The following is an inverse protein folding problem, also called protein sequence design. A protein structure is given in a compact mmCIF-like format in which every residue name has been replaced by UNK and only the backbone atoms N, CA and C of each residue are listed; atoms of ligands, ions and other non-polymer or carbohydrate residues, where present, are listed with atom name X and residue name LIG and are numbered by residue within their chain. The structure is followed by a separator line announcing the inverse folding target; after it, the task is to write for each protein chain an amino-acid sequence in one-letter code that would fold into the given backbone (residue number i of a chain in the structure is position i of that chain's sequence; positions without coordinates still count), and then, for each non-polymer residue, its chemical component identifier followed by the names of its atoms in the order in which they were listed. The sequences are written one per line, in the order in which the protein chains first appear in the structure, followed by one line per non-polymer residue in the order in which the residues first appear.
data_IF_994795738254
#
_entry.id   IF_994795738254
#
_cell.length_a   1.000
_cell.length_b   1.000
_cell.length_c   1.000
_cell.angle_alpha   90.00
_cell.angle_beta   90.00
_cell.angle_gamma   90.00
#
_symmetry.space_group_name_H-M   'P 1'
#
loop_
_entity.id
_entity.type
_entity.pdbx_description
1 polymer ?
#
# COMPACT_ATOMS: atom_id res chain seq x y z
N UNK A 1 2.69 -8.24 -1.97
CA UNK A 1 1.80 -8.07 -0.87
C UNK A 1 1.62 -6.26 -0.59
N UNK A 2 0.74 -6.01 0.27
CA UNK A 2 0.57 -4.68 0.07
C UNK A 2 1.12 -4.32 1.81
N UNK A 3 1.66 -3.04 1.72
CA UNK A 3 2.43 -2.14 3.09
C UNK A 3 1.94 -0.94 2.69
N UNK A 4 1.31 -0.22 3.93
CA UNK A 4 0.99 0.84 4.30
C UNK A 4 1.78 1.48 5.27
N UNK A 5 2.79 2.53 4.87
CA UNK A 5 3.05 3.43 5.20
C UNK A 5 2.03 4.91 5.93
N UNK A 6 2.28 4.41 6.78
CA UNK A 6 1.71 5.81 7.84
C UNK A 6 2.27 6.93 8.53
N UNK A 7 3.67 6.73 7.89
CA UNK A 7 4.39 7.63 8.21
C UNK A 7 4.27 9.25 6.97
N UNK A 8 4.80 10.19 7.48
CA UNK A 8 4.09 11.40 6.22
C UNK A 8 5.41 11.43 5.49
N UNK A 9 6.53 10.95 5.56
CA UNK A 9 7.64 10.64 4.55
C UNK A 9 7.89 9.69 3.67
N UNK A 10 8.42 9.76 2.23
CA UNK A 10 8.72 8.23 1.58
C UNK A 10 9.96 7.87 1.87
N UNK A 11 9.98 6.37 1.92
CA UNK A 11 11.24 6.20 3.08
C UNK A 11 11.68 5.15 1.17
N UNK A 12 13.14 4.95 1.13
CA UNK A 12 13.84 4.49 0.06
C UNK A 12 15.00 3.43 0.92
N UNK A 13 15.05 2.51 0.54
CA UNK A 13 16.52 1.31 1.30
C UNK A 13 16.15 -0.07 0.01
N UNK A 14 17.69 -0.20 -0.19
CA UNK A 14 16.92 -2.03 -0.89
C UNK A 14 16.71 -1.77 -2.15
N UNK A 15 16.75 -0.35 -2.52
CA UNK A 15 16.27 -0.58 -4.16
C UNK A 15 14.49 -0.61 -4.35
N UNK A 16 14.19 -0.77 -2.82
CA UNK A 16 12.61 -0.17 -2.91
C UNK A 16 12.04 1.48 -1.90
N UNK A 17 11.05 2.12 -3.01
CA UNK A 17 10.51 2.68 -2.01
C UNK A 17 9.37 2.89 -1.94
N UNK A 18 8.92 3.22 -0.45
CA UNK A 18 7.57 3.31 -0.22
C UNK A 18 7.07 4.52 0.08
N UNK A 19 6.23 5.00 -0.30
CA UNK A 19 5.33 6.58 -0.38
C UNK A 19 4.51 6.40 1.02
N UNK A 20 4.32 7.29 1.28
CA UNK A 20 2.95 7.64 2.73
C UNK A 20 1.74 6.82 1.82
N UNK A 21 1.03 6.43 2.84
CA UNK A 21 0.36 5.42 1.84
C UNK A 21 0.29 3.88 1.34
N UNK A 22 -0.80 3.72 0.81
CA UNK A 22 -0.31 2.21 0.53
C UNK A 22 0.27 2.06 -0.41
N UNK A 23 0.83 0.84 -0.41
CA UNK A 23 1.66 0.41 -1.44
C UNK A 23 1.64 -0.74 -1.77
N UNK A 24 2.23 -1.07 -3.15
CA UNK A 24 1.83 -2.57 -3.36
C UNK A 24 3.60 -2.84 -3.80
N UNK A 25 4.34 -3.92 -2.74
CA UNK A 25 5.48 -4.41 -3.35
C UNK A 25 5.76 -5.74 -3.21
N UNK A 26 6.64 -6.98 -3.80
CA UNK A 26 7.03 -8.13 -3.49
C UNK A 26 7.38 -8.51 -2.28
N UNK A 27 7.05 -9.75 -1.53
CA UNK A 27 7.37 -10.12 -0.03
C UNK A 27 8.92 -10.18 0.05
N UNK A 28 9.67 -10.59 -1.23
CA UNK A 28 10.99 -10.47 -0.66
C UNK A 28 12.19 -9.25 -0.91
N UNK A 29 11.41 -8.16 -1.57
CA UNK A 29 11.49 -6.83 -1.70
C UNK A 29 11.89 -6.45 -0.49
N UNK A 30 10.48 -6.51 0.52
CA UNK A 30 10.04 -5.72 1.05
C UNK A 30 11.14 -6.70 2.57
N UNK A 31 11.11 -7.25 2.95
CA UNK A 31 11.90 -8.09 3.52
C UNK A 31 13.25 -7.61 3.57
N UNK A 32 13.79 -7.28 1.96
CA UNK A 32 14.98 -7.02 2.79
C UNK A 32 15.15 -4.61 2.72
N UNK A 33 13.91 -4.89 2.45
CA UNK A 33 13.68 -3.28 2.89
C UNK A 33 13.86 -3.14 4.25
N UNK A 34 13.39 -4.20 5.24
CA UNK A 34 13.38 -4.55 6.50
C UNK A 34 14.87 -4.57 7.21
N UNK A 35 15.80 -5.16 6.49
CA UNK A 35 16.97 -5.49 6.94
C UNK A 35 17.71 -4.21 7.18
N UNK A 36 17.43 -3.29 6.87
CA UNK A 36 17.86 -1.95 6.72
C UNK A 36 17.69 -1.46 8.19
N UNK A 37 18.38 -0.73 8.91
CA UNK A 37 18.30 -0.34 10.34
C UNK A 37 17.41 0.45 10.61
N UNK A 38 17.51 1.67 9.68
CA UNK A 38 16.41 2.89 10.59
C UNK A 38 14.85 1.90 9.44
N UNK A 39 14.77 1.28 8.88
CA UNK A 39 13.46 0.99 8.81
C UNK A 39 12.64 -0.64 9.31
N UNK A 40 13.78 -1.26 9.98
CA UNK A 40 13.35 -2.17 11.20
C UNK A 40 12.76 -1.16 12.65
N UNK A 41 13.37 0.45 12.64
CA UNK A 41 13.26 1.14 13.70
C UNK A 41 12.23 1.69 12.97
N UNK A 42 11.68 2.10 12.23
CA UNK A 42 10.26 2.71 11.90
C UNK A 42 8.75 1.18 11.94
N UNK A 43 9.33 -0.12 11.23
CA UNK A 43 8.55 -0.60 11.54
C UNK A 43 8.26 -1.16 12.97
N UNK A 44 9.19 -1.36 13.69
CA UNK A 44 9.16 -1.38 15.60
C UNK A 44 8.35 -0.61 16.27
N UNK A 45 8.29 0.92 15.35
CA UNK A 45 7.40 2.09 15.86
C UNK A 45 6.10 2.35 15.14
N UNK A 46 5.71 1.14 14.30
CA UNK A 46 4.15 1.04 13.80
C UNK A 46 4.41 1.91 12.63
N UNK A 47 5.19 2.40 11.84
CA UNK A 47 4.93 2.61 10.73
C UNK A 47 4.67 2.05 9.41
N UNK A 48 4.98 1.03 9.52
CA UNK A 48 4.49 0.41 8.25
C UNK A 48 3.50 -0.65 8.94
N UNK A 49 2.42 -0.82 8.24
CA UNK A 49 1.32 -1.78 8.22
C UNK A 49 1.01 -2.63 7.14
N UNK A 50 1.17 -3.96 7.61
CA UNK A 50 1.06 -5.10 6.53
C UNK A 50 0.70 -6.35 6.99
N UNK A 51 0.15 -7.17 6.66
CA UNK A 51 -0.20 -8.55 6.96
C UNK A 51 0.82 -9.55 6.30
N UNK A 52 1.23 -9.66 7.55
CA UNK A 52 2.32 -10.88 7.27
C UNK A 52 1.95 -12.23 7.23
N UNK A 53 0.41 -12.79 7.39
CA UNK A 53 -0.15 -13.57 6.77
C UNK A 53 -0.19 -13.42 5.17
N UNK A 54 0.46 -14.37 4.50
CA UNK A 54 -0.32 -14.74 3.16
C UNK A 54 -1.53 -14.84 2.92
N UNK A 55 -2.53 -14.07 3.71
CA UNK A 55 -4.11 -14.03 3.34
C UNK A 55 -3.96 -12.67 2.90
N UNK A 56 -5.33 -13.17 1.78
CA UNK A 56 -5.44 -11.91 0.86
C UNK A 56 -6.33 -10.85 2.34
N UNK A 57 -6.00 -9.92 2.23
CA UNK A 57 -6.51 -8.92 2.51
C UNK A 57 -8.07 -8.56 3.36
N UNK A 58 -8.62 -8.98 3.82
CA UNK A 58 -9.89 -8.51 3.93
C UNK A 58 -10.98 -7.47 3.33
N UNK A 59 -12.10 -7.84 2.70
CA UNK A 59 -12.64 -6.67 1.74
C UNK A 59 -12.22 -5.23 2.79
N UNK A 60 -12.87 -5.33 3.72
CA UNK A 60 -12.59 -4.20 4.50
C UNK A 60 -11.26 -3.98 4.75
N UNK A 61 -10.16 -4.19 5.08
CA UNK A 61 -8.88 -4.01 5.14
C UNK A 61 -8.59 -3.50 3.96
N UNK A 62 -9.10 -3.94 2.85
CA UNK A 62 -8.57 -4.14 1.20
C UNK A 62 -9.19 -2.36 1.15
N UNK A 63 -10.37 -1.92 1.38
CA UNK A 63 -10.96 -0.97 1.22
C UNK A 63 -10.15 0.40 1.58
N UNK A 64 -9.42 0.34 3.30
CA UNK A 64 -9.15 1.14 3.96
C UNK A 64 -7.82 1.30 3.15
N UNK A 65 -7.26 0.92 2.98
CA UNK A 65 -5.93 0.31 2.16
C UNK A 65 -5.78 1.31 0.91
N UNK A 66 -6.62 0.85 -0.04
CA UNK A 66 -7.02 1.74 -1.30
C UNK A 66 -7.53 2.87 -0.85
N UNK A 67 -8.51 3.78 -0.01
CA UNK A 67 -8.51 5.28 0.69
C UNK A 67 -7.40 5.93 0.63
N UNK A 68 -6.32 5.46 1.77
CA UNK A 68 -4.95 6.07 1.83
C UNK A 68 -3.65 5.92 0.70
N UNK A 69 -4.05 5.04 -0.30
CA UNK A 69 -3.39 4.93 -1.70
C UNK A 69 -3.19 6.18 -2.31
N UNK A 70 -2.40 6.84 -2.86
CA UNK A 70 -2.46 7.63 -3.92
C UNK A 70 -1.16 7.56 -5.38
N UNK A 71 -1.07 6.41 -5.35
CA UNK A 71 -0.11 5.81 -6.32
C UNK A 71 -1.35 5.29 -7.54
N UNK A 72 -1.81 5.93 -8.62
CA UNK A 72 -2.84 5.69 -9.25
C UNK A 72 -2.44 4.57 -10.52
N UNK A 73 -1.09 4.57 -10.88
CA UNK A 73 -0.48 3.07 -11.58
C UNK A 73 -0.57 1.63 -10.20
N UNK A 74 -0.52 1.73 -8.97
CA UNK A 74 -0.60 1.00 -8.26
C UNK A 74 -2.32 0.29 -8.21
N UNK A 75 -3.19 1.41 -7.75
CA UNK A 75 -4.12 1.18 -7.67
C UNK A 75 -5.01 0.31 -9.20
N UNK A 76 -4.55 0.73 -10.43
CA UNK A 76 -5.16 0.23 -11.63
C UNK A 76 -4.59 -1.27 -11.89
N UNK A 77 -3.30 -1.87 -11.25
CA UNK A 77 -2.93 -2.75 -11.09
C UNK A 77 -3.86 -3.86 -10.24
N UNK A 78 -3.76 -3.11 -8.55
CA UNK A 78 -4.95 -3.42 -7.89
C UNK A 78 -6.03 -3.99 -8.40
N UNK A 79 -6.36 -3.13 -9.60
CA UNK A 79 -8.26 -3.14 -10.25
C UNK A 79 -7.80 -4.31 -10.63
N UNK A 80 -6.64 -5.15 -11.42
CA UNK A 80 -6.72 -6.00 -12.41
C UNK A 80 -6.68 -7.64 -11.56
N UNK A 81 -6.00 -7.06 -10.60
CA UNK A 81 -6.17 -8.61 -9.73
C UNK A 81 -7.35 -8.76 -8.72
N UNK A 82 -8.48 -7.81 -8.64
CA UNK A 82 -8.93 -7.80 -7.64
C UNK A 82 -10.22 -8.48 -8.46
N UNK A 83 -11.23 -9.40 -7.73
CA UNK A 83 -12.92 -9.84 -8.14
C UNK A 83 -14.03 -9.43 -7.30
N UNK A 84 -13.21 -8.91 -6.13
CA UNK A 84 -14.70 -8.62 -5.51
C UNK A 84 -15.17 -7.06 -5.97
N UNK A 85 -16.75 -7.22 -5.89
CA UNK A 85 -16.83 -5.94 -6.38
C UNK A 85 -16.93 -4.75 -5.43
N UNK A 86 -17.66 -4.77 -4.27
CA UNK A 86 -17.10 -3.67 -3.24
C UNK A 86 -15.33 -3.22 -3.09
N UNK A 87 -15.12 -4.01 -3.35
CA UNK A 87 -13.21 -3.20 -3.65
C UNK A 87 -12.79 -2.70 -4.84
N UNK A 88 -13.47 -3.57 -6.00
CA UNK A 88 -13.11 -2.97 -6.98
C UNK A 88 -13.97 -1.26 -7.49
N UNK A 89 -15.44 -1.02 -6.57
CA UNK A 89 -15.63 0.01 -6.83
C UNK A 89 -14.98 1.12 -5.74
N UNK A 90 -14.11 0.89 -4.61
CA UNK A 90 -13.58 1.41 -3.76
C UNK A 90 -11.89 1.94 -4.46
N UNK A 91 -11.73 0.82 -5.48
CA UNK A 91 -10.43 1.12 -6.49
C UNK A 91 -10.95 2.04 -7.43
N UNK A 92 -12.04 2.14 -7.82
CA UNK A 92 -12.72 3.31 -8.99
C UNK A 92 -12.75 4.58 -8.28
N UNK A 93 -13.00 4.24 -7.34
CA UNK A 93 -13.72 6.14 -6.65
C UNK A 93 -12.48 6.73 -6.16
N UNK A 94 -11.47 6.07 -5.67
CA UNK A 94 -9.51 6.16 -5.33
C UNK A 94 -9.05 7.03 -6.86
N UNK A 95 -9.27 6.00 -7.50
CA UNK A 95 -8.54 6.31 -8.75
C UNK A 95 -9.14 8.12 -9.49
N UNK A 96 -10.59 7.72 -9.31
CA UNK A 96 -11.44 9.06 -9.79
C UNK A 96 -11.39 10.50 -8.89
N UNK A 97 -10.85 10.57 -7.67
CA UNK A 97 -10.38 11.17 -6.85
C UNK A 97 -9.12 11.85 -7.01
N UNK A 98 -8.08 10.93 -7.32
CA UNK A 98 -6.99 11.27 -7.48
C UNK A 98 -6.59 11.90 -9.18
N UNK A 99 -7.58 11.56 -10.02
CA UNK A 99 -7.34 12.14 -10.81
C UNK A 99 -8.04 13.06 -11.06
N UNK A 100 -9.48 13.64 -10.56
CA UNK A 100 -9.89 14.64 -10.50
C UNK A 100 -10.27 15.06 -9.50
N UNK A 101 -9.45 15.79 -8.73
CA UNK A 101 -9.29 16.01 -7.08
C UNK A 101 -9.99 17.59 -7.91
N UNK A 102 -11.61 17.32 -6.90
CA UNK A 102 -12.26 18.52 -7.45
C UNK A 102 -12.00 19.92 -6.94
N UNK A 103 -12.04 21.04 -7.26
CA UNK A 103 -11.31 22.23 -7.54
C UNK A 103 -11.82 22.48 -6.33
#
# INVERSE_FOLDING_TARGET
MLVQNKGNHSYTANDLTLNPGTNKVDEKDFERFLTHPLMKHLNDKGEFVYDSDKARPSAKDAIAMIEDAFDIDMLETLKAEEDRKTVLDAINKRIEELKNPEK
#
